data_IF_111155590071
#
_entry.id   IF_111155590071
#
_cell.length_a   1.000
_cell.length_b   1.000
_cell.length_c   1.000
_cell.angle_alpha   90.00
_cell.angle_beta   90.00
_cell.angle_gamma   90.00
#
_symmetry.space_group_name_H-M   'P 1'
#
loop_
_entity.id
_entity.type
_entity.pdbx_description
1 polymer ?
#
# COMPACT_ATOMS: atom_id res chain seq x y z
N UNK A 1 -29.99 -11.58 -21.45
CA UNK A 1 -28.89 -11.08 -21.56
C UNK A 1 -28.27 -10.96 -20.28
N UNK A 2 -26.87 -11.49 -20.10
CA UNK A 2 -26.18 -11.26 -18.88
C UNK A 2 -25.99 -9.58 -19.07
N UNK A 3 -26.47 -8.59 -17.69
CA UNK A 3 -26.33 -7.52 -17.49
C UNK A 3 -24.57 -7.50 -17.17
N UNK A 4 -24.21 -6.21 -17.24
CA UNK A 4 -22.63 -6.00 -16.76
C UNK A 4 -22.65 -6.00 -15.21
N UNK A 5 -23.49 -5.38 -14.02
CA UNK A 5 -23.99 -6.31 -13.20
C UNK A 5 -23.68 -7.91 -12.89
N UNK A 6 -24.03 -8.26 -13.36
CA UNK A 6 -23.65 -9.71 -13.55
C UNK A 6 -22.45 -10.24 -13.80
N UNK A 7 -22.10 -9.72 -14.91
CA UNK A 7 -20.79 -10.09 -15.74
C UNK A 7 -19.41 -9.72 -14.29
N UNK A 8 -19.54 -8.35 -13.82
CA UNK A 8 -18.85 -7.91 -12.66
C UNK A 8 -19.10 -8.66 -11.40
N UNK A 9 -20.47 -9.26 -10.95
CA UNK A 9 -20.48 -10.02 -10.17
C UNK A 9 -20.40 -11.53 -10.02
N UNK A 10 -19.43 -12.23 -11.03
CA UNK A 10 -19.39 -13.57 -11.41
C UNK A 10 -17.26 -13.52 -10.84
N UNK A 11 -17.16 -15.16 -10.54
CA UNK A 11 -16.00 -15.28 -9.99
C UNK A 11 -14.83 -14.42 -10.84
N UNK A 12 -14.99 -14.60 -11.78
CA UNK A 12 -13.85 -13.55 -13.01
C UNK A 12 -13.82 -12.56 -12.69
N UNK A 13 -15.35 -11.99 -12.84
CA UNK A 13 -15.36 -10.54 -12.49
C UNK A 13 -14.40 -9.87 -11.47
N UNK A 14 -14.89 -10.28 -10.30
CA UNK A 14 -14.05 -9.92 -9.07
C UNK A 14 -12.63 -9.65 -8.77
N UNK A 15 -12.45 -11.23 -9.56
CA UNK A 15 -10.51 -10.96 -9.71
C UNK A 15 -10.05 -9.71 -10.35
N UNK A 16 -10.75 -9.60 -11.69
CA UNK A 16 -10.39 -8.59 -12.57
C UNK A 16 -10.42 -6.74 -12.05
N UNK A 17 -11.70 -7.17 -11.23
CA UNK A 17 -11.78 -5.61 -10.36
C UNK A 17 -10.87 -5.46 -9.25
N UNK A 18 -10.26 -6.44 -8.95
CA UNK A 18 -9.47 -6.45 -7.28
C UNK A 18 -8.15 -6.41 -7.75
N UNK A 19 -7.66 -6.51 -8.89
CA UNK A 19 -6.36 -6.85 -9.57
C UNK A 19 -6.43 -5.19 -10.12
N UNK A 20 -7.51 -4.56 -10.94
CA UNK A 20 -7.04 -3.46 -11.70
C UNK A 20 -7.05 -2.18 -10.31
N UNK A 21 -7.86 -2.48 -9.22
CA UNK A 21 -7.83 -1.89 -8.01
C UNK A 21 -6.36 -1.40 -7.03
N UNK A 22 -5.95 -2.85 -7.27
CA UNK A 22 -4.90 -3.39 -6.82
C UNK A 22 -3.55 -2.82 -7.07
N UNK A 23 -3.46 -2.30 -8.54
CA UNK A 23 -2.66 -1.90 -9.43
C UNK A 23 -2.37 -0.95 -9.58
N UNK A 24 -3.87 0.29 -9.62
CA UNK A 24 -3.87 1.67 -9.22
C UNK A 24 -3.15 2.25 -7.86
N UNK A 25 -3.36 1.32 -6.80
CA UNK A 25 -2.99 1.08 -5.17
C UNK A 25 -1.42 1.15 -5.29
N UNK A 26 -1.01 0.12 -5.58
CA UNK A 26 0.67 0.10 -6.41
C UNK A 26 1.62 0.95 -6.97
N UNK A 27 0.84 1.81 -8.32
CA UNK A 27 0.82 3.13 -8.35
C UNK A 27 1.12 4.48 -7.66
N UNK A 28 0.05 4.34 -6.71
CA UNK A 28 -0.17 5.67 -5.95
C UNK A 28 0.97 5.17 -5.09
N UNK A 29 1.15 3.73 -4.20
CA UNK A 29 2.21 3.35 -3.36
C UNK A 29 3.83 3.75 -3.74
N UNK A 30 3.69 3.29 -4.81
CA UNK A 30 5.39 4.16 -5.67
C UNK A 30 5.47 5.33 -5.69
N UNK A 31 4.88 6.72 -6.29
CA UNK A 31 4.41 7.91 -5.77
C UNK A 31 4.59 8.64 -4.61
N UNK A 32 3.93 7.54 -3.86
CA UNK A 32 4.06 7.79 -2.20
C UNK A 32 5.64 7.57 -1.66
N UNK A 33 6.18 6.71 -1.88
CA UNK A 33 7.32 6.42 -1.67
C UNK A 33 8.44 7.49 -2.29
N UNK A 34 8.29 7.79 -3.46
CA UNK A 34 9.14 8.75 -4.18
C UNK A 34 8.76 10.42 -3.60
N UNK A 35 7.44 10.85 -2.94
CA UNK A 35 7.92 11.77 -2.51
C UNK A 35 8.49 11.64 -1.07
N UNK A 36 8.11 10.46 -0.17
CA UNK A 36 7.96 10.04 1.10
C UNK A 36 9.96 10.12 0.82
N UNK A 37 10.44 9.44 0.01
CA UNK A 37 12.10 9.92 0.14
C UNK A 37 12.72 11.32 0.08
N UNK A 38 11.87 12.32 -0.09
CA UNK A 38 12.56 13.70 0.09
C UNK A 38 12.62 14.06 1.58
N UNK A 39 12.07 13.11 2.50
CA UNK A 39 12.51 13.07 4.28
C UNK A 39 13.55 12.80 4.27
N UNK A 40 14.39 12.34 3.65
CA UNK A 40 15.76 11.75 3.99
C UNK A 40 16.83 13.08 3.34
N UNK A 41 15.95 14.37 3.23
CA UNK A 41 16.94 15.73 2.42
C UNK A 41 16.92 16.16 4.00
N UNK A 42 18.56 16.73 4.28
CA UNK A 42 18.46 17.80 5.53
C UNK A 42 18.03 19.10 5.90
N UNK A 43 16.99 19.64 5.45
CA UNK A 43 16.10 20.83 6.40
C UNK A 43 14.74 20.16 5.76
N UNK A 44 14.43 19.39 5.17
CA UNK A 44 12.80 18.97 5.28
C UNK A 44 12.41 20.22 3.88
N UNK A 45 12.94 20.96 3.94
CA UNK A 45 11.86 22.28 2.17
C UNK A 45 11.83 20.99 1.68
N UNK A 46 12.44 20.05 1.06
CA UNK A 46 11.96 19.58 -0.31
C UNK A 46 10.55 18.47 -0.06
N UNK A 47 10.48 18.13 1.22
CA UNK A 47 9.56 17.52 1.54
C UNK A 47 8.27 18.59 1.52
N UNK A 48 8.58 19.56 2.43
CA UNK A 48 7.43 20.55 2.41
C UNK A 48 6.61 21.63 1.31
N UNK A 49 7.86 21.64 0.47
CA UNK A 49 7.59 22.15 -1.18
C UNK A 49 6.25 21.62 -1.50
N UNK A 50 7.34 19.81 -1.51
CA UNK A 50 6.08 18.92 -2.19
C UNK A 50 4.73 18.49 -2.05
N UNK A 51 4.57 18.76 -0.24
CA UNK A 51 3.34 18.60 0.41
C UNK A 51 2.99 20.18 -0.13
N UNK A 52 3.17 21.26 0.12
CA UNK A 52 2.72 22.30 -0.42
C UNK A 52 2.09 22.01 -2.05
N UNK A 53 2.81 21.55 -3.14
CA UNK A 53 2.43 21.72 -4.66
C UNK A 53 1.43 20.70 -4.17
N UNK A 54 1.36 19.21 -3.42
CA UNK A 54 0.09 19.01 -3.53
C UNK A 54 -1.25 19.11 -3.35
N UNK A 55 -1.16 19.89 -2.36
CA UNK A 55 -2.34 20.76 -1.65
C UNK A 55 -3.11 21.56 -2.38
N UNK A 56 -1.83 22.32 -3.39
CA UNK A 56 -2.05 23.70 -4.17
C UNK A 56 -2.67 22.92 -5.49
N UNK A 57 -3.01 21.76 -5.70
CA UNK A 57 -3.47 21.20 -6.76
C UNK A 57 -5.09 21.38 -6.43
N UNK A 58 -6.12 21.33 -5.27
CA UNK A 58 -6.89 21.99 -4.78
C UNK A 58 -7.95 20.67 -4.88
N UNK A 59 -9.08 20.75 -5.60
CA UNK A 59 -9.85 20.16 -6.91
C UNK A 59 -9.30 18.83 -7.17
N UNK A 60 -8.35 19.17 -7.90
CA UNK A 60 -7.84 18.00 -8.18
C UNK A 60 -7.32 16.90 -7.09
N UNK A 61 -6.26 17.09 -6.21
CA UNK A 61 -6.00 16.19 -4.93
C UNK A 61 -7.38 15.47 -4.45
N UNK A 62 -8.33 16.59 -4.28
CA UNK A 62 -9.68 15.90 -3.68
C UNK A 62 -10.42 14.49 -4.50
N UNK A 63 -10.24 14.69 -5.73
CA UNK A 63 -10.92 13.90 -6.63
C UNK A 63 -9.68 13.00 -6.86
N UNK A 64 -8.46 12.58 -6.76
CA UNK A 64 -7.67 11.76 -6.56
C UNK A 64 -7.40 10.85 -5.38
N UNK A 65 -8.35 11.72 -4.21
CA UNK A 65 -8.50 10.75 -3.12
C UNK A 65 -9.34 10.08 -3.25
N UNK A 66 -10.73 10.78 -3.56
CA UNK A 66 -11.64 10.03 -3.88
C UNK A 66 -11.64 8.61 -5.00
N UNK A 67 -10.65 8.84 -5.46
CA UNK A 67 -10.79 8.15 -6.63
C UNK A 67 -9.66 6.51 -6.12
N UNK A 68 -8.71 7.24 -5.15
CA UNK A 68 -8.08 6.29 -4.20
C UNK A 68 -9.13 5.24 -3.17
N UNK A 69 -9.85 5.89 -2.75
CA UNK A 69 -10.78 5.65 -2.08
C UNK A 69 -11.83 4.61 -2.53
N UNK A 70 -12.28 4.74 -3.74
CA UNK A 70 -13.19 3.71 -4.42
C UNK A 70 -12.34 2.48 -4.52
N UNK A 71 -11.33 2.86 -5.30
CA UNK A 71 -9.95 1.58 -5.69
C UNK A 71 -10.02 0.84 -4.44
N UNK A 72 -9.62 1.43 -2.84
CA UNK A 72 -9.24 0.33 -1.60
C UNK A 72 -10.92 0.10 -1.43
N UNK A 73 -12.15 0.55 -1.62
CA UNK A 73 -13.28 0.05 -1.08
C UNK A 73 -13.41 -1.57 -2.12
N UNK A 74 -13.57 -1.06 -3.23
CA UNK A 74 -13.74 -2.27 -4.76
C UNK A 74 -12.40 -3.35 -4.48
N UNK A 75 -11.63 -2.80 -3.97
CA UNK A 75 -10.40 -3.80 -3.60
C UNK A 75 -10.87 -4.83 -2.58
N UNK A 76 -11.07 -3.99 -1.35
CA UNK A 76 -11.27 -4.96 0.05
C UNK A 76 -12.81 -5.63 -0.14
N UNK A 77 -13.51 -5.08 -0.60
CA UNK A 77 -15.05 -5.89 -1.08
C UNK A 77 -14.93 -7.05 -1.92
N UNK A 78 -14.09 -7.12 -3.14
CA UNK A 78 -13.89 -7.87 -3.98
C UNK A 78 -13.06 -8.80 -2.97
N UNK A 79 -12.16 -8.52 -2.39
CA UNK A 79 -10.85 -9.58 -1.82
C UNK A 79 -11.62 -10.31 -0.98
N UNK A 80 -12.76 -9.67 0.28
CA UNK A 80 -13.24 -10.53 1.04
C UNK A 80 -14.48 -11.09 0.24
N UNK A 81 -15.10 -10.54 -0.44
CA UNK A 81 -16.41 -11.80 -1.68
C UNK A 81 -15.40 -13.27 -2.14
N UNK A 82 -13.96 -12.98 -2.31
CA UNK A 82 -13.38 -13.99 -2.81
C UNK A 82 -12.98 -14.91 -1.80
N UNK A 83 -12.57 -14.36 -0.86
CA UNK A 83 -12.29 -14.67 0.62
C UNK A 83 -13.25 -16.05 0.75
N UNK A 84 -14.13 -14.87 0.94
CA UNK A 84 -15.27 -15.91 1.76
C UNK A 84 -15.84 -17.36 0.75
N UNK A 85 -16.21 -16.89 -0.85
CA UNK A 85 -16.09 -18.20 -1.75
C UNK A 85 -15.40 -18.86 -1.49
N UNK A 86 -14.45 -18.80 -1.65
CA UNK A 86 -13.17 -19.58 -1.31
C UNK A 86 -13.17 -20.58 0.02
N UNK A 87 -13.95 -19.93 1.45
CA UNK A 87 -14.26 -20.60 2.25
C UNK A 87 -15.36 -21.28 2.60
N UNK A 88 -16.61 -21.09 1.71
CA UNK A 88 -18.13 -21.66 1.95
C UNK A 88 -17.80 -23.06 0.75
N UNK A 89 -17.14 -22.84 -0.10
CA UNK A 89 -16.92 -24.08 -1.15
C UNK A 89 -16.15 -25.01 -0.54
N UNK A 90 -15.40 -24.92 0.83
CA UNK A 90 -14.62 -26.00 1.11
C UNK A 90 -14.92 -26.26 3.04
N UNK A 91 -15.82 -26.91 2.71
CA UNK A 91 -16.84 -27.34 4.57
C UNK A 91 -15.68 -28.59 5.28
N UNK A 92 -14.57 -29.09 4.39
CA UNK A 92 -13.85 -29.96 5.65
C UNK A 92 -12.47 -28.99 5.44
N UNK A 93 -11.84 -28.81 6.57
CA UNK A 93 -10.74 -27.93 6.49
C UNK A 93 -9.61 -28.60 6.50
N UNK A 94 -8.17 -28.59 5.75
CA UNK A 94 -7.39 -29.43 5.64
C UNK A 94 -6.34 -30.06 6.87
N UNK A 95 -6.50 -31.54 6.71
CA UNK A 95 -5.82 -32.18 7.81
C UNK A 95 -4.50 -31.82 7.70
N UNK A 96 -3.77 -31.68 6.55
CA UNK A 96 -2.30 -31.36 6.27
C UNK A 96 -2.27 -29.98 5.48
N UNK A 97 -1.31 -29.45 5.66
CA UNK A 97 -0.49 -28.16 5.16
C UNK A 97 0.36 -29.15 4.04
N UNK A 98 -0.39 -29.78 3.05
CA UNK A 98 0.79 -30.21 1.87
C UNK A 98 0.51 -29.43 1.10
N UNK A 99 1.77 -29.17 0.81
CA UNK A 99 2.16 -28.52 -0.68
C UNK A 99 1.43 -29.70 -1.58
N UNK A 100 0.39 -29.08 -2.27
CA UNK A 100 -0.17 -29.77 -3.43
C UNK A 100 0.47 -29.83 -4.59
N UNK A 101 1.54 -30.94 -5.64
CA UNK A 101 2.21 -30.81 -6.27
C UNK A 101 1.82 -30.58 -7.44
N UNK A 102 0.87 -29.33 -7.61
CA UNK A 102 0.52 -29.32 -9.04
C UNK A 102 0.58 -27.46 -9.62
N UNK A 103 0.00 -27.02 -10.46
CA UNK A 103 0.64 -25.49 -10.73
C UNK A 103 -0.01 -23.95 -10.07
N UNK A 104 -0.93 -24.75 -8.86
CA UNK A 104 -1.40 -24.23 -8.35
C UNK A 104 -0.74 -24.21 -6.77
N UNK A 105 0.28 -23.75 -7.03
CA UNK A 105 1.25 -24.12 -5.71
C UNK A 105 0.65 -22.80 -4.36
N UNK A 106 -0.13 -23.59 -3.26
CA UNK A 106 -0.41 -22.50 -1.66
C UNK A 106 0.72 -22.51 -1.42
N UNK A 107 1.18 -21.24 -1.77
CA UNK A 107 2.45 -20.89 -0.71
C UNK A 107 1.51 -20.11 0.71
N UNK A 108 2.93 -20.06 1.66
CA UNK A 108 2.69 -19.32 2.86
C UNK A 108 2.27 -18.08 2.86
N UNK A 109 2.89 -17.19 2.04
CA UNK A 109 1.62 -16.25 0.88
C UNK A 109 0.06 -15.81 0.95
N UNK A 110 0.09 -17.00 -0.20
CA UNK A 110 -1.38 -16.86 0.12
C UNK A 110 -2.42 -17.70 0.62
N UNK A 111 -2.13 -17.85 1.63
CA UNK A 111 -2.71 -18.25 3.07
C UNK A 111 -2.44 -17.13 3.99
N UNK A 112 -1.99 -16.40 3.96
CA UNK A 112 -1.90 -15.05 4.96
C UNK A 112 -2.51 -13.63 4.10
N UNK A 113 -2.90 -13.51 2.83
CA UNK A 113 -3.04 -12.45 1.82
C UNK A 113 -4.30 -11.57 2.79
N UNK A 114 -4.98 -12.43 3.16
CA UNK A 114 -6.51 -11.62 3.78
C UNK A 114 -5.93 -11.19 5.30
N UNK A 115 -5.13 -11.68 5.76
CA UNK A 115 -4.37 -11.36 7.17
C UNK A 115 -3.55 -9.84 7.38
N UNK A 116 -2.48 -10.28 6.28
CA UNK A 116 -2.06 -8.90 5.92
C UNK A 116 -2.91 -7.93 5.44
N UNK A 117 -3.60 -8.24 4.51
CA UNK A 117 -4.62 -7.17 4.28
C UNK A 117 -5.38 -6.01 5.24
N UNK A 118 -6.08 -7.46 6.51
CA UNK A 118 -6.74 -6.54 7.36
C UNK A 118 -5.63 -5.20 8.20
N UNK A 119 -4.34 -6.31 8.34
CA UNK A 119 -3.27 -5.35 9.01
C UNK A 119 -2.25 -3.92 8.48
N UNK A 120 -2.67 -4.23 6.66
CA UNK A 120 -2.52 -2.94 5.80
C UNK A 120 -3.80 -1.91 6.52
N UNK A 121 -4.48 -2.23 6.53
CA UNK A 121 -6.02 -1.52 6.78
C UNK A 121 -5.78 -1.07 8.39
N UNK A 122 -5.66 -1.48 9.36
CA UNK A 122 -5.33 -0.81 10.67
C UNK A 122 -4.12 -0.12 10.32
N UNK A 123 -3.08 0.06 9.73
CA UNK A 123 -1.80 0.81 9.41
C UNK A 123 -2.50 1.95 8.68
N UNK A 124 -3.06 1.85 7.47
CA UNK A 124 -3.78 2.85 6.88
C UNK A 124 -4.33 3.59 7.62
N UNK A 125 -5.33 3.51 8.50
CA UNK A 125 -6.66 4.07 9.27
C UNK A 125 -5.46 4.98 10.29
N UNK A 126 -4.56 4.54 10.71
CA UNK A 126 -3.11 4.93 11.88
C UNK A 126 -2.56 6.38 11.18
N UNK A 127 -2.18 5.93 10.01
CA UNK A 127 -0.83 6.20 8.93
C UNK A 127 -1.64 8.13 8.69
N UNK A 128 -3.45 7.92 7.79
CA UNK A 128 -3.84 8.62 7.51
C UNK A 128 -4.53 9.71 9.01
N UNK A 129 -5.15 9.14 10.06
CA UNK A 129 -4.76 10.10 11.06
C UNK A 129 -3.75 10.85 11.23
N UNK A 130 -2.77 10.45 11.48
CA UNK A 130 -1.33 10.76 12.10
C UNK A 130 -1.11 11.98 11.19
N UNK A 131 -0.90 11.37 9.63
CA UNK A 131 0.01 12.87 9.00
C UNK A 131 -1.15 13.20 8.15
N UNK A 132 -1.83 13.04 7.86
CA UNK A 132 -3.24 13.83 7.03
C UNK A 132 -3.56 14.51 7.56
N UNK A 133 -4.59 13.91 8.38
CA UNK A 133 -5.10 15.34 9.67
C UNK A 133 -5.08 15.09 10.73
N UNK A 134 -3.52 14.87 11.05
CA UNK A 134 -2.48 15.24 12.41
C UNK A 134 -2.44 16.99 12.39
N UNK A 135 -1.20 17.19 13.58
CA UNK A 135 -1.13 18.65 14.01
C UNK A 135 -0.78 19.84 12.45
N UNK A 136 -1.90 20.76 12.03
CA UNK A 136 -2.13 21.77 11.27
C UNK A 136 -0.88 22.85 11.12
N UNK A 137 -1.69 24.10 10.34
CA UNK A 137 -0.82 25.22 10.41
C UNK A 137 -1.66 26.65 11.71
N UNK A 138 -2.78 25.49 11.58
CA UNK A 138 -3.74 25.86 13.11
C UNK A 138 -3.14 25.76 14.08
N UNK A 139 -2.45 24.99 14.52
CA UNK A 139 -1.42 23.82 15.22
C UNK A 139 -0.38 24.76 15.35
N UNK A 140 0.36 25.43 14.90
CA UNK A 140 1.79 26.08 15.04
C UNK A 140 2.50 25.30 13.98
N UNK A 141 2.26 24.27 13.19
CA UNK A 141 3.05 23.61 12.55
C UNK A 141 2.99 24.32 11.03
N UNK A 142 4.04 25.09 11.21
CA UNK A 142 4.23 26.49 9.74
C UNK A 142 6.10 26.68 9.86
N UNK A 143 6.46 26.95 8.71
CA UNK A 143 7.53 26.85 7.78
C UNK A 143 7.98 27.95 6.88
N UNK A 144 9.02 28.41 6.87
CA UNK A 144 9.19 29.25 5.64
C UNK A 144 9.83 28.64 4.12
N UNK A 145 9.12 28.06 3.31
CA UNK A 145 10.07 27.23 1.99
C UNK A 145 10.08 28.42 1.12
N UNK A 146 11.04 28.53 0.35
CA UNK A 146 11.30 29.80 -0.70
C UNK A 146 10.48 30.88 -0.55
N UNK A 147 10.42 30.98 0.60
CA UNK A 147 9.76 32.83 1.08
C UNK A 147 7.85 32.50 1.24
N UNK A 148 7.70 31.32 0.89
CA UNK A 148 5.71 31.32 1.37
C UNK A 148 6.04 30.10 2.83
N UNK A 149 5.33 30.96 3.35
CA UNK A 149 4.47 30.06 4.67
C UNK A 149 3.51 28.68 4.13
N UNK A 150 4.04 27.64 4.63
CA UNK A 150 3.41 25.98 4.48
C UNK A 150 3.67 25.31 5.31
N UNK A 151 2.72 24.40 5.67
CA UNK A 151 2.57 23.34 6.61
C UNK A 151 3.80 22.73 7.08
N UNK A 152 4.60 22.70 7.89
CA UNK A 152 5.95 22.03 8.38
C UNK A 152 5.25 20.20 8.58
N UNK A 153 4.57 19.88 7.44
CA UNK A 153 5.18 17.84 7.79
C UNK A 153 6.12 17.49 8.21
N UNK A 154 7.54 18.18 7.63
CA UNK A 154 8.68 17.35 8.10
C UNK A 154 8.84 17.48 9.89
N UNK A 155 8.35 18.32 10.22
CA UNK A 155 8.33 18.52 11.69
C UNK A 155 7.56 17.46 12.00
N UNK A 156 6.81 17.02 11.62
CA UNK A 156 5.28 16.19 12.14
C UNK A 156 5.72 14.68 12.02
N UNK A 157 6.47 14.84 10.89
CA UNK A 157 7.32 13.02 10.44
C UNK A 157 8.05 12.69 11.67
N UNK A 158 9.12 13.61 11.64
CA UNK A 158 10.09 13.44 12.77
C UNK A 158 10.08 13.80 14.31
N UNK A 159 8.75 14.49 14.51
CA UNK A 159 8.37 14.00 15.98
C UNK A 159 7.93 12.67 16.59
N UNK A 160 7.33 12.19 15.21
CA UNK A 160 6.44 10.83 15.49
C UNK A 160 7.59 9.78 15.19
N UNK A 161 8.76 9.74 14.39
CA UNK A 161 10.07 8.79 14.32
C UNK A 161 10.86 9.16 15.41
N UNK A 162 11.40 10.10 15.71
CA UNK A 162 11.41 10.25 17.01
C UNK A 162 11.69 9.45 18.15
N UNK A 163 10.47 8.75 18.62
CA UNK A 163 9.68 7.87 19.16
C UNK A 163 9.77 6.28 18.91
N UNK A 164 10.78 5.70 19.56
CA UNK A 164 10.57 4.45 19.46
C UNK A 164 9.67 3.04 18.69
N UNK A 165 8.45 3.44 19.68
CA UNK A 165 7.16 2.56 19.20
C UNK A 165 6.64 2.68 17.92
N UNK A 166 6.89 4.15 17.24
CA UNK A 166 6.54 4.00 16.08
C UNK A 166 7.31 3.61 14.72
N UNK A 167 8.78 3.84 15.08
CA UNK A 167 9.58 3.18 14.61
C UNK A 167 8.72 1.71 14.10
N UNK A 168 9.01 0.83 15.58
CA UNK A 168 8.50 -0.77 15.35
C UNK A 168 7.41 -0.63 14.74
N UNK A 169 6.40 -0.16 15.18
CA UNK A 169 5.12 -0.20 14.44
C UNK A 169 4.82 0.06 12.99
N UNK A 170 6.02 0.55 12.38
CA UNK A 170 5.91 1.37 10.65
C UNK A 170 7.11 0.23 10.08
N UNK A 171 8.12 -0.47 11.19
CA UNK A 171 8.68 -1.47 10.67
C UNK A 171 7.96 -2.72 10.25
N UNK A 172 7.12 -2.97 11.34
CA UNK A 172 6.53 -4.30 11.02
C UNK A 172 5.35 -4.11 9.86
N UNK A 173 4.64 -2.87 10.23
CA UNK A 173 3.63 -2.42 8.82
C UNK A 173 4.34 -3.04 7.40
N UNK A 174 5.83 -2.20 7.09
CA UNK A 174 6.56 -1.96 5.68
C UNK A 174 6.87 -3.71 5.61
N UNK A 175 7.21 -4.54 6.49
CA UNK A 175 7.16 -5.93 6.51
C UNK A 175 6.36 -6.90 5.68
N UNK A 176 5.02 -6.35 6.76
CA UNK A 176 3.52 -6.65 6.06
C UNK A 176 3.38 -6.44 5.06
N UNK A 177 3.70 -4.76 4.60
CA UNK A 177 3.18 -4.66 2.91
C UNK A 177 4.07 -5.23 2.13
N UNK A 178 5.20 -5.38 2.30
CA UNK A 178 6.48 -6.45 1.70
C UNK A 178 5.93 -7.52 1.51
N UNK A 179 5.10 -8.34 2.19
CA UNK A 179 4.88 -10.02 1.56
C UNK A 179 3.59 -9.88 1.11
N UNK A 180 2.55 -8.95 1.62
CA UNK A 180 1.43 -8.39 0.94
C UNK A 180 1.95 -8.28 -0.69
N UNK A 181 2.48 -6.96 -0.99
CA UNK A 181 2.99 -7.07 -2.32
C UNK A 181 3.63 -7.83 -3.21
N UNK A 182 4.44 -8.80 -2.60
CA UNK A 182 5.04 -9.83 -2.97
C UNK A 182 4.01 -10.84 -3.63
N UNK A 183 2.82 -10.74 -3.08
CA UNK A 183 1.75 -11.83 -3.47
C UNK A 183 0.67 -11.45 -4.45
N UNK A 184 0.68 -10.27 -4.15
CA UNK A 184 -0.31 -9.04 -4.90
C UNK A 184 0.35 -9.01 -6.05
N UNK A 185 1.11 -8.70 -6.71
CA UNK A 185 1.47 -8.24 -8.15
C UNK A 185 1.56 -10.00 -9.01
N UNK A 186 1.94 -11.10 -7.84
CA UNK A 186 1.70 -12.22 -8.93
C UNK A 186 0.11 -12.37 -9.25
N UNK A 187 -0.23 -12.44 -8.64
CA UNK A 187 -2.07 -12.71 -8.11
C UNK A 187 -2.55 -12.07 -9.66
N UNK A 188 -2.21 -10.40 -9.44
CA UNK A 188 -2.79 -9.82 -10.17
C UNK A 188 -2.63 -10.10 -11.75
N UNK A 189 -1.49 -10.52 -12.13
CA UNK A 189 -0.80 -10.87 -13.20
C UNK A 189 -1.57 -12.14 -14.08
N UNK A 190 -1.85 -13.16 -12.89
CA UNK A 190 -2.64 -14.19 -12.92
C UNK A 190 -3.97 -13.87 -13.04
N UNK A 191 -4.87 -13.21 -12.50
CA UNK A 191 -5.93 -12.58 -12.79
C UNK A 191 -5.88 -11.71 -14.29
N UNK A 192 -5.42 -10.85 -14.55
CA UNK A 192 -5.83 -10.35 -15.79
C UNK A 192 -5.23 -11.43 -17.05
N UNK A 193 -4.69 -12.53 -16.85
CA UNK A 193 -4.81 -13.70 -17.99
C UNK A 193 -3.15 -13.54 -18.85
N UNK A 194 -2.24 -12.68 -17.99
CA UNK A 194 -0.74 -12.76 -18.38
C UNK A 194 0.24 -13.55 -18.32
N UNK A 195 -0.14 -15.12 -18.47
CA UNK A 195 0.52 -16.39 -18.85
C UNK A 195 0.95 -16.50 -19.83
N UNK A 196 2.38 -17.01 -19.86
CA UNK A 196 3.39 -17.30 -20.77
C UNK A 196 4.34 -17.83 -20.09
N UNK A 197 4.95 -18.82 -20.79
CA UNK A 197 6.55 -20.08 -20.40
C UNK A 197 7.11 -19.34 -19.88
N UNK A 198 7.57 -18.40 -20.93
CA UNK A 198 8.89 -17.22 -21.26
C UNK A 198 8.68 -15.88 -20.69
N UNK A 199 7.92 -15.61 -20.34
CA UNK A 199 7.71 -14.33 -19.16
C UNK A 199 7.38 -14.33 -17.79
N UNK A 200 6.37 -15.30 -17.68
CA UNK A 200 5.94 -15.50 -16.26
C UNK A 200 7.18 -15.57 -15.31
N UNK A 201 7.93 -16.53 -15.32
CA UNK A 201 9.25 -16.45 -14.25
C UNK A 201 9.78 -14.85 -14.56
N UNK A 202 9.87 -14.24 -15.28
CA UNK A 202 10.73 -13.28 -15.20
C UNK A 202 9.96 -12.13 -14.25
N UNK A 203 8.25 -11.86 -14.47
CA UNK A 203 7.02 -11.16 -14.23
C UNK A 203 7.44 -11.61 -12.99
N UNK A 204 7.63 -12.75 -12.36
CA UNK A 204 7.27 -13.51 -10.74
C UNK A 204 8.32 -12.88 -10.23
N UNK A 205 9.93 -13.09 -10.36
CA UNK A 205 10.96 -12.24 -9.60
C UNK A 205 10.55 -10.60 -9.95
N UNK A 206 10.60 -10.10 -10.94
CA UNK A 206 10.34 -8.87 -11.04
C UNK A 206 9.00 -7.76 -10.04
N UNK A 207 8.22 -8.64 -10.01
CA UNK A 207 7.06 -8.30 -8.55
C UNK A 207 7.59 -8.18 -7.56
N UNK A 208 8.59 -9.59 -7.20
CA UNK A 208 8.90 -10.04 -5.92
C UNK A 208 10.47 -8.54 -5.54
N UNK A 209 11.10 -8.31 -6.48
CA UNK A 209 11.85 -7.41 -6.41
C UNK A 209 11.35 -6.20 -6.50
N UNK A 210 10.44 -5.48 -6.92
CA UNK A 210 9.86 -4.31 -6.63
C UNK A 210 9.45 -4.47 -5.34
N UNK A 211 8.27 -5.55 -4.92
CA UNK A 211 8.13 -5.65 -3.52
C UNK A 211 8.99 -5.15 -2.25
N UNK A 212 10.18 -5.83 -2.95
CA UNK A 212 11.50 -5.56 -1.58
C UNK A 212 12.04 -4.29 -1.67
N UNK A 213 12.26 -3.38 -2.91
CA UNK A 213 12.53 -2.08 -2.62
C UNK A 213 11.58 -1.17 -2.80
N UNK A 214 10.09 -1.59 -2.59
CA UNK A 214 9.09 -0.55 -2.17
C UNK A 214 9.29 -0.85 -0.36
N UNK A 215 9.53 -2.23 -0.03
CA UNK A 215 9.35 -2.21 1.63
C UNK A 215 10.95 -1.47 2.34
N UNK A 216 11.45 -1.75 1.59
CA UNK A 216 13.05 -1.22 1.89
C UNK A 216 13.44 -0.01 1.77
N UNK A 217 12.38 0.82 0.80
CA UNK A 217 12.78 2.43 0.42
C UNK A 217 11.60 2.95 1.68
N UNK A 218 10.85 2.43 1.92
CA UNK A 218 9.88 3.37 3.24
C UNK A 218 10.64 2.64 4.64
N UNK A 219 11.28 1.73 4.63
CA UNK A 219 11.71 0.99 5.82
C UNK A 219 12.88 1.58 6.05
N UNK A 220 13.81 2.54 5.23
CA UNK A 220 14.59 3.04 5.88
C UNK A 220 14.65 4.35 6.57
N UNK A 221 13.22 4.93 6.08
CA UNK A 221 12.97 6.55 6.60
C UNK A 221 12.56 6.47 8.14
N UNK A 222 11.44 6.05 8.83
CA UNK A 222 11.89 6.02 10.28
C UNK A 222 12.95 5.48 10.91
N UNK A 223 13.55 4.57 10.38
CA UNK A 223 14.84 4.11 10.72
C UNK A 223 16.03 5.44 10.82
N UNK A 224 16.32 6.10 9.60
CA UNK A 224 17.08 7.02 9.44
C UNK A 224 16.61 7.99 10.13
N UNK A 225 15.35 8.65 10.50
CA UNK A 225 14.76 9.68 11.21
C UNK A 225 15.37 9.51 12.75
N UNK A 226 15.19 8.55 13.26
CA UNK A 226 15.41 7.92 14.83
C UNK A 226 16.71 8.10 14.85
N UNK A 227 17.91 7.26 14.19
CA UNK A 227 19.35 7.90 14.28
C UNK A 227 20.01 9.24 13.95
N UNK A 228 19.62 9.90 12.78
CA UNK A 228 19.83 11.55 12.58
C UNK A 228 19.64 12.35 13.66
N UNK A 229 19.06 12.21 14.55
CA UNK A 229 18.67 12.89 15.64
C UNK A 229 17.73 14.22 15.39
N UNK A 230 16.90 13.69 14.59
CA UNK A 230 15.70 14.83 14.67
C UNK A 230 16.21 16.53 14.41
N UNK A 231 17.47 16.54 13.68
CA UNK A 231 18.09 18.17 13.62
C UNK A 231 17.44 18.52 12.21
#
# INVERSE_FOLDING_TARGET
>A
MASIATALGSSVGRKILMSLSGIVMLGFVIGHLAGNLQLLSGNGDAFNRYGHFLISLGGLLILTELFLIACLVTHVITAISISRGKRAARPQGYSKLKSAGGASKRTFGSSTMIYTGILILIFLVVHIRTFKYGPSEVDGYVTQVDGVEVRDLHRLVVEKFSQIEWVIGYVVAMIVLGLHLSHAFWSAIQSLGFYHDRYTPVLYTAGRALAVLISLGFLIIPIWIYYSGAS
#
